data_IF_667123675814
#
_entry.id   IF_667123675814
#
_cell.length_a   1.000
_cell.length_b   1.000
_cell.length_c   1.000
_cell.angle_alpha   90.00
_cell.angle_beta   90.00
_cell.angle_gamma   90.00
#
_symmetry.space_group_name_H-M   'P 1'
#
loop_
_entity.id
_entity.type
_entity.pdbx_description
1 polymer ?
#
# COMPACT_ATOMS: atom_id res chain seq x y z
N UNK A 1 10.37 17.35 16.21
CA UNK A 1 9.70 16.12 17.46
C UNK A 1 9.41 15.16 17.01
N UNK A 2 8.77 13.78 18.12
CA UNK A 2 8.08 13.03 17.55
C UNK A 2 7.05 13.30 18.79
N UNK A 3 5.79 12.68 18.28
CA UNK A 3 4.90 12.41 19.26
C UNK A 3 4.30 10.87 19.24
N UNK A 4 4.00 10.60 20.33
CA UNK A 4 3.86 9.06 20.95
C UNK A 4 1.73 9.34 20.85
N UNK A 5 1.39 8.30 20.43
CA UNK A 5 0.04 8.24 20.66
C UNK A 5 -0.14 6.60 20.51
N UNK A 6 -2.04 6.62 21.66
CA UNK A 6 -2.33 5.91 21.57
C UNK A 6 -3.42 5.61 21.00
N UNK A 7 -3.99 4.37 19.70
CA UNK A 7 -4.89 4.43 18.79
C UNK A 7 -6.34 4.36 19.15
N UNK A 8 -6.54 4.37 20.93
CA UNK A 8 -7.55 4.04 21.52
C UNK A 8 -8.75 2.78 20.31
N UNK A 9 -7.83 1.93 19.65
CA UNK A 9 -8.61 0.67 18.80
C UNK A 9 -7.35 -0.51 19.14
N UNK A 10 -8.41 -1.39 19.58
CA UNK A 10 -8.13 -3.00 19.72
C UNK A 10 -7.49 -3.41 18.90
N UNK A 11 -7.64 -3.09 17.55
CA UNK A 11 -6.59 -3.64 16.05
C UNK A 11 -5.94 -2.90 15.29
N UNK A 12 -5.05 -3.29 14.64
CA UNK A 12 -4.13 -2.28 13.58
C UNK A 12 -5.33 -2.15 12.21
N UNK A 13 -5.87 -3.12 11.77
CA UNK A 13 -6.93 -2.96 11.40
C UNK A 13 -7.92 -1.48 11.37
N UNK A 14 -8.56 -1.70 12.67
CA UNK A 14 -9.40 -0.76 12.84
C UNK A 14 -8.81 1.21 13.46
N UNK A 15 -7.41 0.77 13.42
CA UNK A 15 -6.78 2.30 13.39
C UNK A 15 -6.43 2.54 11.85
N UNK A 16 -6.65 1.80 11.37
CA UNK A 16 -6.03 2.06 9.45
C UNK A 16 -7.28 2.38 8.78
N UNK A 17 -8.43 1.70 9.07
CA UNK A 17 -9.47 2.04 8.69
C UNK A 17 -9.68 3.28 9.40
N UNK A 18 -10.07 3.66 10.49
CA UNK A 18 -10.21 5.28 11.17
C UNK A 18 -9.15 6.37 10.40
N UNK A 19 -8.10 5.73 10.23
CA UNK A 19 -6.99 6.52 9.27
C UNK A 19 -7.76 7.02 7.76
N UNK A 20 -8.15 6.01 6.79
CA UNK A 20 -8.85 5.66 6.06
C UNK A 20 -10.00 6.84 5.57
N UNK A 21 -10.61 6.18 6.40
CA UNK A 21 -11.78 7.17 6.87
C UNK A 21 -11.73 9.45 6.53
N UNK A 22 -12.30 9.88 5.62
CA UNK A 22 -12.57 10.55 5.30
C UNK A 22 -13.11 11.32 6.09
N UNK A 23 -14.15 11.24 7.14
CA UNK A 23 -14.50 12.00 8.03
C UNK A 23 -13.68 12.27 9.34
N UNK A 24 -12.99 11.04 9.73
CA UNK A 24 -11.96 10.75 10.88
C UNK A 24 -11.22 12.29 11.01
N UNK A 25 -10.46 12.31 9.76
CA UNK A 25 -9.77 13.75 9.49
C UNK A 25 -8.53 13.83 10.29
N UNK A 26 -8.04 12.60 10.66
CA UNK A 26 -6.97 11.87 11.37
C UNK A 26 -6.20 11.29 10.60
N UNK A 27 -4.60 11.25 10.91
CA UNK A 27 -3.73 10.30 10.49
C UNK A 27 -2.26 10.49 11.17
N UNK A 28 -1.47 9.60 11.23
CA UNK A 28 -0.34 9.78 11.83
C UNK A 28 0.92 8.95 10.80
N UNK A 29 1.97 9.35 11.04
CA UNK A 29 2.94 8.76 10.05
C UNK A 29 3.71 7.43 9.81
N UNK A 30 3.31 6.77 11.25
CA UNK A 30 3.16 5.19 11.86
C UNK A 30 2.17 4.45 13.05
N UNK A 31 1.98 3.49 12.60
CA UNK A 31 1.30 2.55 13.53
C UNK A 31 2.52 1.51 13.73
N UNK A 32 2.23 1.37 15.08
CA UNK A 32 2.74 0.13 15.87
C UNK A 32 1.85 -0.85 16.50
N UNK A 33 1.88 -2.30 15.84
CA UNK A 33 0.73 -3.04 16.03
C UNK A 33 1.48 -3.80 17.28
N UNK A 34 0.34 -4.47 17.80
CA UNK A 34 0.41 -4.86 19.61
C UNK A 34 2.00 -5.96 19.28
N UNK A 35 2.24 -6.60 18.18
CA UNK A 35 3.03 -7.62 17.98
C UNK A 35 4.33 -7.37 17.42
N UNK A 36 4.19 -5.41 17.42
CA UNK A 36 5.56 -5.35 16.95
C UNK A 36 6.11 -4.87 15.43
N UNK A 37 4.87 -5.39 14.59
CA UNK A 37 4.78 -4.80 13.20
C UNK A 37 4.56 -2.90 13.23
N UNK A 38 5.36 -2.93 12.62
CA UNK A 38 5.27 -1.18 11.96
C UNK A 38 4.82 -0.81 10.36
N UNK A 39 4.00 -0.15 10.34
CA UNK A 39 3.17 0.53 9.25
C UNK A 39 3.28 2.03 8.82
N UNK A 40 3.70 2.15 7.63
CA UNK A 40 3.87 3.82 7.67
C UNK A 40 2.80 4.40 6.73
N UNK A 41 2.21 4.98 7.55
CA UNK A 41 0.66 5.73 6.79
C UNK A 41 0.92 6.95 5.81
N UNK A 42 1.83 7.57 6.76
CA UNK A 42 2.32 9.01 6.14
C UNK A 42 4.05 9.24 6.07
N UNK A 43 4.34 9.97 5.08
CA UNK A 43 6.14 10.43 4.74
C UNK A 43 6.10 11.18 5.76
N UNK A 44 7.43 10.74 5.52
CA UNK A 44 7.91 11.66 7.65
C UNK A 44 8.10 13.48 6.29
N UNK A 45 8.19 13.47 5.12
CA UNK A 45 8.45 14.96 4.84
C UNK A 45 6.95 15.42 4.53
N UNK A 46 5.77 14.66 4.78
CA UNK A 46 4.51 15.24 4.86
C UNK A 46 4.02 15.28 5.94
N UNK A 47 3.29 15.99 6.20
CA UNK A 47 2.42 16.57 7.32
C UNK A 47 1.20 16.08 7.84
N UNK A 48 1.04 15.10 9.16
CA UNK A 48 -0.35 14.24 9.13
C UNK A 48 -0.87 14.90 10.55
N UNK A 49 -2.00 14.62 10.25
CA UNK A 49 -3.35 15.01 11.19
C UNK A 49 -3.04 14.31 12.48
N UNK A 50 -2.25 14.56 13.42
CA UNK A 50 -2.27 13.64 14.34
C UNK A 50 -2.12 14.93 16.42
N UNK A 51 -1.91 16.01 15.82
CA UNK A 51 -0.94 16.61 17.09
C UNK A 51 -1.45 18.55 17.13
N UNK A 52 -2.48 18.29 16.13
CA UNK A 52 -3.17 20.00 16.05
C UNK A 52 -2.20 21.33 15.89
N UNK A 53 -1.69 21.71 16.82
CA UNK A 53 -0.53 22.91 16.50
C UNK A 53 0.38 22.09 15.93
N UNK A 54 1.08 20.95 16.09
CA UNK A 54 2.22 20.40 15.98
C UNK A 54 2.65 19.75 14.97
N UNK A 55 1.39 19.72 14.40
CA UNK A 55 0.80 18.52 12.69
C UNK A 55 2.16 19.12 12.13
N UNK A 56 2.48 20.27 11.85
CA UNK A 56 3.50 20.53 10.71
C UNK A 56 4.81 20.31 10.86
N UNK A 57 5.30 20.19 12.40
CA UNK A 57 6.09 20.01 12.98
C UNK A 57 6.97 18.95 13.94
N UNK A 58 6.17 17.79 13.43
CA UNK A 58 5.96 16.41 14.09
C UNK A 58 5.89 15.24 13.41
N UNK A 59 6.41 14.33 13.89
CA UNK A 59 6.41 13.09 13.40
C UNK A 59 5.37 12.11 14.37
N UNK A 60 4.30 11.72 14.12
CA UNK A 60 3.02 10.78 14.66
C UNK A 60 3.75 9.27 14.74
N UNK A 61 3.65 8.84 16.00
CA UNK A 61 3.50 7.63 16.11
C UNK A 61 2.30 6.83 16.27
N UNK A 62 1.45 6.05 16.04
CA UNK A 62 0.51 5.42 16.68
C UNK A 62 0.63 3.92 17.58
N UNK A 63 0.62 3.73 18.68
CA UNK A 63 0.60 2.52 19.25
C UNK A 63 -0.73 1.79 19.30
N UNK A 64 -1.58 0.29 18.50
CA UNK A 64 -2.59 -0.25 18.49
C UNK A 64 -2.74 -0.93 20.22
N UNK A 65 -3.73 0.06 20.51
CA UNK A 65 -4.20 -0.36 22.16
C UNK A 65 -5.12 0.47 22.36
N UNK A 66 -6.12 -0.42 23.18
CA UNK A 66 -7.24 0.42 23.97
C UNK A 66 -6.45 1.81 25.07
N UNK A 67 -7.46 2.36 25.48
CA UNK A 67 -7.17 3.14 26.77
C UNK A 67 -6.80 2.76 27.95
N UNK A 68 -6.67 1.05 28.07
CA UNK A 68 -6.66 0.61 29.14
C UNK A 68 -5.27 -0.26 29.24
N UNK A 69 -4.96 -0.58 27.82
CA UNK A 69 -3.65 -0.96 27.65
C UNK A 69 -2.30 -0.05 27.98
N UNK A 70 -1.38 -1.05 27.79
CA UNK A 70 0.01 -0.67 28.21
C UNK A 70 0.97 -1.25 27.05
N UNK A 71 1.89 -0.65 26.21
CA UNK A 71 2.82 -1.27 25.50
C UNK A 71 3.10 -2.76 25.52
N UNK A 72 3.04 -3.63 24.49
CA UNK A 72 3.34 -5.10 24.90
C UNK A 72 5.06 -4.63 24.92
N UNK A 73 6.03 -6.02 25.03
CA UNK A 73 7.00 -5.99 24.79
C UNK A 73 7.49 -6.00 23.45
N UNK A 74 6.95 -6.28 22.61
CA UNK A 74 7.47 -6.28 21.06
C UNK A 74 6.48 -4.62 20.61
N UNK A 75 5.90 -4.10 20.81
CA UNK A 75 5.54 -2.48 20.97
C UNK A 75 6.20 -1.59 21.27
N UNK A 76 6.94 -1.56 22.49
CA UNK A 76 8.32 -1.03 23.65
C UNK A 76 9.61 -1.14 22.08
N UNK A 77 9.52 -2.51 22.00
CA UNK A 77 11.14 -2.52 21.09
C UNK A 77 10.85 -2.15 19.70
N UNK A 78 9.77 -2.35 19.26
CA UNK A 78 9.10 -1.88 17.61
C UNK A 78 9.76 -0.18 18.39
N UNK A 79 8.90 0.86 18.52
CA UNK A 79 9.15 1.83 19.44
C UNK A 79 10.50 2.28 19.51
N UNK A 80 11.03 1.80 20.69
CA UNK A 80 12.43 2.20 20.76
C UNK A 80 13.17 2.10 19.67
N UNK A 81 13.19 0.93 18.22
CA UNK A 81 13.95 1.11 17.23
C UNK A 81 13.81 2.20 16.48
N UNK A 82 11.72 2.39 16.31
CA UNK A 82 11.80 3.37 15.29
C UNK A 82 12.24 4.69 15.72
N UNK A 83 11.73 5.37 16.95
CA UNK A 83 12.13 6.43 18.18
C UNK A 83 13.37 6.64 17.56
N UNK A 84 14.47 6.12 18.12
CA UNK A 84 16.06 6.16 17.80
C UNK A 84 16.53 6.22 16.47
N UNK A 85 15.72 5.90 15.75
CA UNK A 85 16.16 5.64 14.03
C UNK A 85 15.71 7.32 13.77
N UNK A 86 14.47 7.72 13.58
CA UNK A 86 13.51 8.79 13.64
C UNK A 86 14.64 9.85 14.34
N UNK A 87 15.18 10.04 15.62
CA UNK A 87 15.80 11.03 16.39
C UNK A 87 17.19 11.19 15.53
N UNK A 88 17.60 9.92 15.24
CA UNK A 88 19.18 10.03 14.89
C UNK A 88 19.15 10.68 13.13
N UNK A 89 18.23 10.15 12.70
CA UNK A 89 17.81 10.91 10.97
C UNK A 89 17.39 12.25 10.66
N UNK A 90 16.63 13.03 11.59
CA UNK A 90 16.01 14.36 11.82
C UNK A 90 16.81 15.16 13.19
N UNK A 91 17.80 14.73 13.56
CA UNK A 91 18.35 15.23 14.49
C UNK A 91 17.50 15.79 16.07
N UNK A 92 16.95 14.83 16.62
CA UNK A 92 15.46 14.76 17.29
C UNK A 92 16.12 14.85 18.74
N UNK A 93 16.12 15.68 19.50
CA UNK A 93 16.61 15.35 21.07
C UNK A 93 15.47 14.51 21.82
N UNK A 94 15.69 13.57 22.62
CA UNK A 94 14.95 13.20 23.69
C UNK A 94 13.93 13.51 24.06
N UNK A 95 14.69 14.57 24.43
CA UNK A 95 13.29 15.60 25.25
C UNK A 95 11.99 16.32 23.98
N UNK A 96 12.80 15.97 22.77
CA UNK A 96 11.65 16.49 21.96
C UNK A 96 10.71 15.24 21.50
N UNK A 97 11.09 13.80 21.94
CA UNK A 97 9.50 12.76 22.26
C UNK A 97 8.27 13.23 23.41
N UNK A 98 7.67 12.92 23.23
CA UNK A 98 6.79 13.41 23.80
C UNK A 98 4.95 12.78 23.74
N UNK A 99 4.18 12.35 24.94
CA UNK A 99 2.90 12.41 24.58
C UNK A 99 2.21 13.31 23.71
N UNK A 100 0.99 12.37 23.33
CA UNK A 100 0.00 13.84 22.21
C UNK A 100 -0.28 14.96 23.06
N UNK A 101 -0.95 14.42 24.86
CA UNK A 101 -1.18 15.37 25.47
C UNK A 101 -0.85 16.50 25.83
N UNK A 102 0.39 16.27 25.54
CA UNK A 102 1.90 16.98 26.06
C UNK A 102 2.57 17.33 25.07
N UNK A 103 2.08 17.30 23.98
CA UNK A 103 2.78 18.41 23.10
C UNK A 103 2.47 19.72 22.60
N UNK A 104 2.86 20.67 22.13
CA UNK A 104 2.44 21.87 22.10
C UNK A 104 1.30 22.44 21.35
N UNK A 105 0.38 22.72 22.02
CA UNK A 105 -1.04 23.12 22.09
C UNK A 105 -2.49 22.16 21.94
N UNK A 106 -1.50 21.42 22.59
CA UNK A 106 -2.68 19.60 22.76
C UNK A 106 -2.81 19.80 24.52
N UNK A 107 -2.48 20.79 25.17
CA UNK A 107 -2.72 20.58 26.77
C UNK A 107 -4.31 20.53 27.13
N UNK A 108 -5.26 19.45 27.64
CA UNK A 108 -6.25 19.23 28.39
C UNK A 108 -7.14 19.21 27.01
N UNK A 109 -6.94 18.83 26.42
CA UNK A 109 -7.58 18.74 24.66
C UNK A 109 -7.66 16.60 24.65
N UNK A 110 -7.13 16.33 25.06
CA UNK A 110 -6.75 14.72 24.69
C UNK A 110 -5.89 14.21 26.13
N UNK A 111 -6.80 12.74 26.56
CA UNK A 111 -5.99 11.84 27.51
C UNK A 111 -4.95 10.82 26.13
N UNK A 112 -4.63 10.86 25.34
CA UNK A 112 -3.92 10.39 24.35
C UNK A 112 -1.98 10.68 24.98
N UNK A 113 -1.07 9.80 25.24
CA UNK A 113 -1.62 8.18 25.01
C UNK A 113 -2.01 7.51 25.85
N UNK A 114 -2.56 8.31 27.21
CA UNK A 114 -3.21 7.51 28.39
C UNK A 114 -2.55 6.51 29.02
N UNK A 115 -2.61 5.17 29.70
CA UNK A 115 -1.27 4.92 30.57
C UNK A 115 -0.46 3.56 29.93
N UNK A 116 -0.28 4.47 27.94
CA UNK A 116 0.21 2.95 27.56
C UNK A 116 1.84 3.27 27.83
N UNK A 117 2.53 4.31 28.13
CA UNK A 117 3.94 4.11 28.84
C UNK A 117 3.89 4.04 30.38
N UNK A 118 2.75 3.81 30.73
CA UNK A 118 2.76 3.69 32.44
C UNK A 118 1.56 4.53 33.27
N UNK A 119 1.88 5.19 33.97
CA UNK A 119 0.82 6.17 34.34
C UNK A 119 0.69 7.60 33.63
N UNK A 120 -0.32 7.97 33.54
CA UNK A 120 -0.72 9.16 32.42
C UNK A 120 -0.41 10.53 32.42
N UNK A 121 1.28 10.31 32.65
CA UNK A 121 1.53 11.48 33.04
C UNK A 121 3.45 12.26 31.96
N UNK A 122 3.38 13.04 31.68
CA UNK A 122 4.71 13.55 31.56
C UNK A 122 6.07 13.12 31.38
N UNK A 123 5.89 12.20 32.79
CA UNK A 123 7.42 12.12 33.58
C UNK A 123 7.27 10.39 32.62
N UNK A 124 6.04 9.83 32.62
CA UNK A 124 5.93 8.23 32.34
C UNK A 124 6.53 8.19 31.09
N UNK A 125 5.95 8.51 30.22
CA UNK A 125 6.53 9.22 28.74
C UNK A 125 8.27 9.36 29.03
N UNK A 126 8.07 10.36 29.32
CA UNK A 126 9.85 10.41 29.60
C UNK A 126 10.66 9.71 30.14
N UNK A 127 10.40 8.73 30.56
CA UNK A 127 10.98 7.63 31.58
C UNK A 127 11.46 6.49 30.57
N UNK A 128 10.50 6.51 30.03
CA UNK A 128 10.52 5.36 28.82
C UNK A 128 11.03 5.76 27.75
N UNK A 129 10.63 6.60 27.63
CA UNK A 129 11.96 7.73 26.47
C UNK A 129 13.29 7.35 26.88
N UNK A 130 14.09 7.87 27.98
CA UNK A 130 14.96 7.66 28.62
C UNK A 130 15.65 6.19 28.94
N UNK A 131 15.07 5.24 29.29
CA UNK A 131 15.13 3.86 28.93
C UNK A 131 15.23 3.59 28.45
N UNK A 132 14.59 3.69 26.80
CA UNK A 132 14.48 2.65 25.86
C UNK A 132 14.96 3.53 24.48
N UNK A 133 15.49 5.25 24.40
CA UNK A 133 15.63 5.85 23.17
C UNK A 133 17.11 6.02 23.76
N UNK A 134 17.21 6.44 25.22
CA UNK A 134 19.12 7.12 25.76
C UNK A 134 19.20 8.83 25.48
N UNK A 135 19.85 9.05 26.26
CA UNK A 135 20.55 10.67 25.89
C UNK A 135 20.65 11.01 24.53
N UNK A 136 22.23 9.69 23.97
CA UNK A 136 23.00 9.83 22.55
C UNK A 136 22.35 10.22 21.52
N UNK A 137 20.67 10.08 21.63
CA UNK A 137 20.15 10.25 20.09
C UNK A 137 19.93 11.92 19.61
N UNK A 138 20.25 12.86 20.27
CA UNK A 138 20.51 14.40 19.77
C UNK A 138 22.26 14.74 20.21
N UNK A 139 23.16 14.05 20.42
CA UNK A 139 24.29 14.34 20.91
C UNK A 139 25.99 14.43 19.60
N UNK A 140 24.86 13.68 18.96
CA UNK A 140 25.75 13.52 17.43
C UNK A 140 26.31 14.33 16.56
N UNK A 141 27.24 15.92 16.91
CA UNK A 141 27.12 16.58 15.56
C UNK A 141 26.39 16.12 14.50
N UNK A 142 25.39 17.04 13.15
CA UNK A 142 25.26 16.47 12.32
C UNK A 142 26.36 16.04 11.74
N UNK A 143 26.65 14.96 11.58
CA UNK A 143 27.84 14.28 10.31
C UNK A 143 27.31 14.99 9.31
N UNK A 144 28.94 15.92 8.96
CA UNK A 144 28.76 16.88 7.75
C UNK A 144 28.18 15.61 6.26
N UNK A 145 26.92 16.19 5.87
CA UNK A 145 26.31 15.47 5.12
C UNK A 145 27.52 14.71 3.73
N UNK A 146 27.80 13.55 4.09
CA UNK A 146 28.54 13.02 3.12
C UNK A 146 27.40 12.53 2.09
N UNK A 147 27.72 12.97 1.11
CA UNK A 147 26.52 12.60 0.25
C UNK A 147 26.42 11.05 -0.04
N UNK A 148 25.76 10.35 1.32
CA UNK A 148 26.05 9.11 1.07
C UNK A 148 24.52 8.44 -0.62
N UNK A 149 25.48 8.35 -1.55
CA UNK A 149 24.66 8.23 -2.89
C UNK A 149 23.39 7.48 -2.70
N UNK A 150 22.19 8.15 -3.09
CA UNK A 150 20.84 6.92 -2.64
C UNK A 150 21.35 5.93 -2.97
N UNK A 151 21.93 5.27 -3.72
CA UNK A 151 22.65 3.78 -3.77
C UNK A 151 23.07 2.97 -2.39
N UNK A 152 23.43 3.83 -1.44
CA UNK A 152 24.54 3.15 0.00
C UNK A 152 23.06 3.23 0.65
N UNK A 153 22.17 3.96 1.21
CA UNK A 153 20.83 3.67 1.89
C UNK A 153 19.84 2.89 1.46
N UNK A 154 19.59 2.74 0.15
CA UNK A 154 19.34 1.68 -0.79
C UNK A 154 20.17 0.12 -0.41
N UNK A 155 21.11 0.07 -0.83
CA UNK A 155 21.86 -1.11 -0.22
C UNK A 155 21.59 -1.43 1.41
N UNK A 156 21.23 -0.54 2.55
CA UNK A 156 21.37 -0.79 4.25
C UNK A 156 19.85 -1.11 4.20
N UNK A 157 19.29 -0.55 3.64
CA UNK A 157 17.20 -1.13 3.56
C UNK A 157 17.21 -2.79 3.32
N UNK A 158 18.02 -2.95 2.22
CA UNK A 158 17.93 -4.57 1.52
C UNK A 158 18.72 -5.68 1.58
N UNK A 159 19.53 -5.04 2.95
CA UNK A 159 20.41 -6.18 3.33
C UNK A 159 18.76 -7.84 4.22
N UNK A 160 18.18 -8.01 3.41
CA UNK A 160 17.58 -9.32 4.08
C UNK A 160 18.38 -9.55 5.26
N UNK A 161 18.50 -9.76 6.35
CA UNK A 161 18.99 -10.40 7.61
C UNK A 161 19.72 -11.67 6.72
N UNK A 162 21.35 -11.86 7.18
CA UNK A 162 22.01 -12.88 6.28
C UNK A 162 21.01 -14.08 6.74
N UNK A 163 21.20 -15.03 5.45
CA UNK A 163 19.92 -16.64 5.64
C UNK A 163 20.02 -16.92 6.97
N UNK A 164 18.78 -16.45 7.85
CA UNK A 164 18.62 -17.06 8.47
C UNK A 164 18.04 -18.55 8.60
N UNK A 165 18.20 -19.70 8.85
CA UNK A 165 17.87 -21.06 8.03
C UNK A 165 16.81 -21.76 7.56
N UNK A 166 16.53 -22.06 7.31
CA UNK A 166 14.96 -22.94 6.50
C UNK A 166 13.97 -22.94 7.17
N UNK A 167 14.23 -22.90 8.69
CA UNK A 167 12.96 -22.35 9.71
C UNK A 167 12.44 -21.39 9.63
N UNK A 168 13.20 -20.32 9.68
CA UNK A 168 12.58 -18.72 9.04
C UNK A 168 12.10 -19.01 7.81
N UNK A 169 12.85 -19.17 6.84
CA UNK A 169 12.22 -19.22 5.33
C UNK A 169 10.66 -20.00 5.31
N UNK A 170 10.55 -20.59 5.71
CA UNK A 170 9.12 -21.55 6.64
C UNK A 170 8.13 -20.56 7.09
N UNK A 171 8.52 -19.68 8.11
CA UNK A 171 7.76 -19.35 8.42
C UNK A 171 7.45 -17.95 7.62
N UNK A 172 8.47 -17.21 6.97
CA UNK A 172 8.25 -16.37 6.05
C UNK A 172 6.96 -16.93 5.29
N UNK A 173 7.30 -17.88 4.03
CA UNK A 173 6.54 -18.31 3.49
C UNK A 173 4.58 -18.37 3.94
N UNK A 174 4.90 -19.59 5.06
CA UNK A 174 3.44 -19.33 5.78
C UNK A 174 2.82 -17.99 5.85
N UNK A 175 3.58 -17.22 6.52
CA UNK A 175 2.86 -15.92 6.90
C UNK A 175 2.60 -15.12 5.83
N UNK A 176 3.50 -15.61 4.34
CA UNK A 176 3.30 -14.27 3.14
C UNK A 176 1.78 -15.16 2.62
N UNK A 177 1.38 -16.55 2.94
CA UNK A 177 0.49 -17.67 2.46
C UNK A 177 -1.02 -16.81 3.19
N UNK A 178 -0.35 -16.41 4.61
CA UNK A 178 -1.83 -15.94 5.38
C UNK A 178 -2.14 -14.76 5.21
N UNK A 179 -1.45 -13.79 4.82
CA UNK A 179 -1.61 -12.49 4.14
C UNK A 179 -2.44 -12.20 2.79
N UNK A 180 -1.42 -13.37 1.89
CA UNK A 180 -2.58 -13.54 0.74
C UNK A 180 -4.24 -14.04 1.02
N UNK A 181 -4.34 -15.19 1.84
CA UNK A 181 -5.52 -15.86 1.91
C UNK A 181 -6.29 -15.01 2.56
N UNK A 182 -5.56 -14.01 3.60
CA UNK A 182 -6.97 -13.14 4.44
C UNK A 182 -7.46 -11.71 3.32
N UNK A 183 -6.08 -11.15 2.65
CA UNK A 183 -6.08 -10.34 1.58
C UNK A 183 -7.32 -10.87 0.55
N UNK A 184 -7.41 -12.40 -0.18
CA UNK A 184 -8.20 -12.78 -0.83
C UNK A 184 -9.78 -13.03 -0.82
N UNK A 185 -9.39 -13.30 0.94
CA UNK A 185 -11.42 -13.07 1.70
C UNK A 185 -11.95 -11.97 1.64
N UNK A 186 -11.19 -10.90 2.08
CA UNK A 186 -11.65 -9.26 2.07
C UNK A 186 -12.06 -8.84 0.94
N UNK A 187 -11.54 -9.27 -0.11
CA UNK A 187 -12.23 -8.62 -1.48
C UNK A 187 -13.86 -8.82 -1.41
N UNK A 188 -14.59 -7.96 -1.78
CA UNK A 188 -15.74 -7.96 -2.66
C UNK A 188 -15.82 -9.38 -3.19
N UNK A 189 -16.51 -10.52 -2.65
CA UNK A 189 -16.68 -11.95 -4.06
C UNK A 189 -18.02 -11.05 -4.51
N UNK A 190 -18.11 -10.52 -5.95
CA UNK A 190 -18.79 -10.34 -6.64
C UNK A 190 -19.93 -11.52 -6.67
N UNK A 191 -21.62 -11.50 -6.91
CA UNK A 191 -22.09 -12.59 -6.93
C UNK A 191 -22.43 -12.67 -8.86
N UNK A 192 -21.59 -11.75 -9.29
CA UNK A 192 -21.86 -11.61 -10.96
C UNK A 192 -20.86 -12.39 -11.37
N UNK A 193 -20.65 -13.33 -12.21
CA UNK A 193 -20.01 -14.08 -13.26
C UNK A 193 -19.08 -13.41 -14.49
N UNK A 194 -19.56 -11.82 -14.38
CA UNK A 194 -18.77 -11.32 -15.16
C UNK A 194 -18.37 -10.03 -15.02
N UNK A 195 -17.07 -9.75 -16.12
CA UNK A 195 -15.68 -8.89 -16.09
C UNK A 195 -16.45 -7.06 -16.20
N UNK A 196 -15.85 -6.85 -14.70
CA UNK A 196 -16.40 -4.87 -15.11
C UNK A 196 -15.45 -4.46 -16.05
N UNK A 197 -16.32 -3.44 -16.82
CA UNK A 197 -14.85 -2.69 -17.68
C UNK A 197 -13.50 -2.32 -16.81
N UNK A 198 -13.42 -2.16 -16.08
CA UNK A 198 -11.96 -1.58 -15.04
C UNK A 198 -11.47 -3.26 -15.30
N UNK A 199 -12.29 -3.95 -14.76
CA UNK A 199 -10.65 -5.85 -15.08
C UNK A 199 -10.62 -6.19 -16.28
N UNK A 200 -11.40 -6.00 -17.19
CA UNK A 200 -10.67 -5.58 -18.48
C UNK A 200 -9.95 -4.75 -19.12
N UNK A 201 -9.86 -3.74 -18.63
CA UNK A 201 -9.16 -2.82 -18.94
C UNK A 201 -7.52 -2.59 -18.12
N UNK A 202 -7.94 -3.46 -16.78
CA UNK A 202 -6.22 -3.85 -15.84
C UNK A 202 -6.03 -4.89 -16.84
N UNK A 203 -6.60 -6.09 -17.13
CA UNK A 203 -5.56 -7.35 -18.26
C UNK A 203 -4.95 -7.05 -19.48
N UNK A 204 -6.26 -5.63 -19.75
CA UNK A 204 -5.76 -5.31 -21.35
C UNK A 204 -4.11 -4.85 -21.37
N UNK A 205 -4.15 -3.80 -20.04
CA UNK A 205 -2.35 -3.24 -19.35
C UNK A 205 -1.61 -3.89 -19.10
N UNK A 206 -2.23 -4.83 -18.21
CA UNK A 206 -0.95 -5.31 -17.14
C UNK A 206 -0.68 -6.87 -17.44
N UNK A 207 -1.67 -7.68 -17.74
CA UNK A 207 -1.32 -8.93 -18.24
C UNK A 207 -2.42 -9.79 -19.29
N UNK A 208 -2.48 -9.20 -20.60
CA UNK A 208 -3.26 -9.80 -22.03
C UNK A 208 -3.28 -11.42 -22.13
N UNK A 209 -2.52 -11.73 -21.05
CA UNK A 209 -3.00 -13.49 -20.96
C UNK A 209 -3.28 -13.92 -19.46
N UNK A 210 -3.67 -12.80 -18.98
CA UNK A 210 -4.00 -13.45 -17.83
C UNK A 210 -4.57 -14.84 -17.27
N UNK A 211 -5.50 -14.86 -18.03
CA UNK A 211 -6.53 -16.22 -18.17
C UNK A 211 -6.04 -17.73 -18.49
N UNK A 212 -4.39 -17.70 -19.43
CA UNK A 212 -4.00 -17.75 -20.14
C UNK A 212 -2.44 -18.81 -19.64
N UNK A 213 -2.23 -18.25 -18.21
CA UNK A 213 -0.96 -18.85 -17.48
C UNK A 213 -1.40 -19.24 -16.25
N UNK A 214 -0.56 -19.98 -15.42
CA UNK A 214 -0.88 -20.33 -14.39
C UNK A 214 -0.06 -19.84 -13.27
N UNK A 215 -0.46 -18.30 -13.55
CA UNK A 215 0.98 -17.22 -12.03
C UNK A 215 2.04 -16.69 -12.84
N UNK A 216 2.16 -16.77 -13.65
CA UNK A 216 3.68 -16.55 -14.29
C UNK A 216 3.14 -16.86 -15.78
N UNK A 217 3.44 -15.80 -16.67
CA UNK A 217 3.33 -15.97 -18.23
C UNK A 217 5.44 -16.42 -18.43
N UNK A 218 4.94 -17.47 -19.06
CA UNK A 218 6.21 -17.96 -19.57
C UNK A 218 6.91 -17.39 -20.79
N UNK A 219 6.35 -17.23 -21.75
CA UNK A 219 6.48 -16.60 -23.32
C UNK A 219 6.65 -15.11 -22.75
N UNK A 220 6.20 -14.60 -21.42
CA UNK A 220 6.28 -12.85 -21.47
C UNK A 220 8.04 -12.97 -20.66
N UNK A 221 7.97 -13.39 -20.04
CA UNK A 221 9.51 -13.95 -19.22
C UNK A 221 10.69 -14.36 -20.73
N UNK A 222 10.37 -15.07 -21.28
CA UNK A 222 11.47 -15.67 -22.17
C UNK A 222 10.95 -14.32 -23.47
N UNK A 223 10.39 -13.78 -23.74
CA UNK A 223 10.38 -12.49 -24.79
C UNK A 223 11.78 -11.71 -24.25
N UNK A 224 11.11 -11.15 -22.73
CA UNK A 224 11.66 -10.17 -21.89
C UNK A 224 13.49 -10.53 -21.79
N UNK A 225 12.94 -11.74 -21.63
CA UNK A 225 15.35 -12.33 -21.11
C UNK A 225 15.90 -11.68 -22.52
N UNK A 226 15.30 -11.98 -23.90
CA UNK A 226 16.03 -11.83 -25.29
C UNK A 226 15.70 -10.14 -25.19
N UNK A 227 15.06 -10.06 -24.85
CA UNK A 227 15.20 -8.28 -24.89
C UNK A 227 16.33 -7.85 -24.03
N UNK A 228 16.78 -8.14 -23.02
CA UNK A 228 17.95 -8.36 -22.17
C UNK A 228 18.73 -8.52 -22.90
N UNK A 229 19.09 -9.81 -23.35
CA UNK A 229 19.99 -10.22 -24.26
C UNK A 229 21.04 -9.68 -25.57
N UNK A 230 19.38 -8.63 -26.17
CA UNK A 230 19.64 -8.10 -27.08
C UNK A 230 20.22 -6.43 -27.11
N UNK A 231 19.87 -6.20 -25.62
CA UNK A 231 20.34 -4.18 -25.28
C UNK A 231 18.82 -3.54 -25.35
N UNK A 232 17.98 -4.36 -26.00
CA UNK A 232 16.66 -3.52 -26.15
C UNK A 232 15.92 -2.81 -24.93
N UNK A 233 15.29 -2.47 -24.82
CA UNK A 233 14.81 -1.44 -23.03
C UNK A 233 13.58 -2.30 -22.90
N UNK A 234 13.89 -2.56 -21.64
CA UNK A 234 12.73 -3.70 -20.86
C UNK A 234 11.10 -3.25 -21.32
N UNK A 235 10.19 -4.34 -21.15
CA UNK A 235 9.42 -4.49 -21.32
C UNK A 235 8.58 -5.22 -20.12
N UNK A 236 7.39 -4.87 -19.40
CA UNK A 236 6.52 -5.66 -18.56
C UNK A 236 6.77 -7.21 -18.92
N UNK A 237 7.51 -8.11 -17.88
CA UNK A 237 7.45 -9.28 -17.71
C UNK A 237 6.68 -9.87 -16.19
N UNK A 238 5.69 -8.68 -15.41
CA UNK A 238 5.43 -9.13 -14.65
C UNK A 238 3.95 -9.43 -14.86
N UNK A 239 3.40 -10.57 -14.25
CA UNK A 239 1.85 -11.03 -14.33
C UNK A 239 1.45 -9.78 -13.16
N UNK A 240 0.08 -10.01 -13.36
CA UNK A 240 -1.05 -9.72 -12.24
C UNK A 240 -0.89 -10.50 -10.98
N UNK A 241 -0.81 -11.40 -10.75
CA UNK A 241 -0.65 -12.01 -9.43
C UNK A 241 1.06 -12.41 -9.31
N UNK A 242 1.53 -11.92 -9.87
CA UNK A 242 3.08 -11.08 -9.14
C UNK A 242 2.89 -9.94 -8.70
N UNK A 243 1.93 -9.40 -9.54
CA UNK A 243 1.50 -7.57 -8.87
C UNK A 243 1.07 -8.11 -7.56
N UNK A 244 0.20 -8.51 -8.03
CA UNK A 244 -0.45 -8.90 -6.44
C UNK A 244 0.38 -9.32 -5.03
N UNK A 245 0.90 -10.31 -5.25
CA UNK A 245 1.80 -11.17 -3.99
C UNK A 245 2.84 -10.33 -3.93
N UNK A 246 3.73 -9.01 -4.42
CA UNK A 246 4.47 -8.51 -4.38
C UNK A 246 3.51 -6.89 -3.70
N UNK A 247 2.39 -6.58 -3.45
CA UNK A 247 1.35 -5.55 -2.79
C UNK A 247 0.99 -6.15 -1.50
N UNK A 248 0.58 -7.48 -1.40
CA UNK A 248 0.60 -8.36 -0.30
C UNK A 248 1.34 -8.30 0.89
N UNK A 249 2.80 -8.75 0.31
CA UNK A 249 4.13 -9.28 0.98
C UNK A 249 4.81 -8.01 1.12
N UNK A 250 4.84 -7.00 0.23
CA UNK A 250 5.31 -6.48 0.72
C UNK A 250 6.89 -5.82 0.37
N UNK A 251 6.96 -7.02 -0.61
CA UNK A 251 8.88 -7.38 -0.87
C UNK A 251 9.13 -6.53 -2.27
N UNK A 252 9.62 -5.55 -1.63
CA UNK A 252 10.41 -4.73 -3.11
C UNK A 252 11.45 -4.22 -3.37
N UNK A 253 12.59 -4.97 -2.93
CA UNK A 253 13.72 -4.91 -3.17
C UNK A 253 13.67 -5.17 -4.76
N UNK A 254 14.88 -4.57 -5.58
CA UNK A 254 14.74 -5.28 -6.68
C UNK A 254 15.78 -6.18 -7.13
N UNK A 255 15.90 -7.36 -6.72
CA UNK A 255 16.88 -8.17 -6.90
C UNK A 255 16.15 -9.63 -7.46
N UNK A 256 16.97 -10.50 -8.14
CA UNK A 256 16.65 -11.72 -8.98
C UNK A 256 15.93 -12.79 -8.01
N UNK A 257 16.60 -12.35 -6.57
CA UNK A 257 15.74 -13.60 -5.60
C UNK A 257 14.15 -13.02 -5.04
N UNK A 258 14.14 -11.74 -4.95
CA UNK A 258 12.02 -11.39 -4.48
C UNK A 258 11.63 -11.73 -6.55
N UNK A 259 12.13 -12.13 -7.59
CA UNK A 259 11.73 -12.18 -8.88
C UNK A 259 11.70 -13.09 -8.46
N UNK A 260 12.26 -14.35 -8.49
CA UNK A 260 11.90 -16.08 -8.53
C UNK A 260 11.13 -15.73 -7.11
N UNK A 261 11.24 -15.34 -5.64
CA UNK A 261 10.08 -15.50 -5.11
C UNK A 261 9.04 -15.33 -5.39
N UNK A 262 8.72 -13.64 -5.88
CA UNK A 262 7.00 -13.50 -6.51
C UNK A 262 6.46 -14.73 -7.55
N UNK A 263 7.63 -15.55 -8.27
CA UNK A 263 6.48 -16.00 -9.16
C UNK A 263 6.48 -17.28 -8.61
N UNK A 264 7.14 -17.27 -7.76
CA UNK A 264 6.79 -18.86 -7.03
C UNK A 264 5.17 -18.86 -6.35
N UNK A 265 5.19 -17.76 -5.38
CA UNK A 265 4.27 -17.58 -4.55
C UNK A 265 3.16 -17.50 -5.47
N UNK A 266 3.33 -16.53 -7.10
CA UNK A 266 2.07 -16.22 -7.53
C UNK A 266 1.61 -17.90 -8.45
N UNK A 267 2.80 -18.39 -8.74
CA UNK A 267 2.05 -19.94 -9.08
C UNK A 267 1.40 -21.25 -8.05
N UNK A 268 2.13 -20.47 -6.46
CA UNK A 268 1.51 -21.27 -5.72
C UNK A 268 -0.39 -21.10 -5.36
N UNK A 269 -0.28 -19.77 -5.73
CA UNK A 269 -1.96 -18.70 -5.03
C UNK A 269 -2.59 -19.77 -5.83
N UNK A 270 -2.63 -20.16 -7.27
CA UNK A 270 -3.28 -20.40 -7.88
C UNK A 270 -3.75 -21.88 -7.88
N UNK A 271 -3.43 -22.53 -7.04
CA UNK A 271 -4.21 -23.72 -6.24
C UNK A 271 -4.60 -23.63 -5.56
N UNK A 272 -4.97 -22.35 -4.94
CA UNK A 272 -6.11 -21.74 -3.52
C UNK A 272 -6.91 -21.23 -3.89
N UNK A 273 -6.70 -19.99 -4.91
CA UNK A 273 -7.77 -18.57 -5.39
C UNK A 273 -7.95 -18.89 -6.77
N UNK A 274 -8.93 -18.78 -7.22
CA UNK A 274 -9.04 -18.36 -8.64
C UNK A 274 -8.69 -17.30 -9.18
N UNK A 275 -8.48 -17.19 -10.75
CA UNK A 275 -7.68 -16.33 -11.39
C UNK A 275 -8.95 -14.86 -11.02
N UNK A 276 -10.05 -14.41 -11.33
CA UNK A 276 -10.70 -13.68 -10.77
C UNK A 276 -10.84 -13.05 -9.42
N UNK A 277 -10.84 -14.02 -8.67
CA UNK A 277 -10.38 -13.77 -6.78
C UNK A 277 -9.24 -13.17 -6.66
N UNK A 278 -7.70 -13.48 -7.43
CA UNK A 278 -6.74 -12.86 -7.39
C UNK A 278 -6.54 -11.48 -7.95
N UNK A 279 -7.30 -11.22 -8.73
CA UNK A 279 -7.83 -9.81 -10.22
C UNK A 279 -8.61 -8.84 -9.22
N UNK A 280 -9.28 -9.64 -8.89
CA UNK A 280 -10.00 -8.51 -7.85
C UNK A 280 -9.67 -7.95 -6.45
N UNK A 281 -8.79 -8.82 -5.66
CA UNK A 281 -8.19 -8.59 -4.53
C UNK A 281 -6.90 -7.77 -4.88
N UNK A 282 -6.50 -7.98 -6.01
CA UNK A 282 -5.15 -7.00 -6.82
C UNK A 282 -5.52 -5.65 -6.52
N UNK A 283 -7.13 -5.23 -7.13
CA UNK A 283 -7.64 -4.09 -7.76
C UNK A 283 -7.96 -3.29 -6.30
N UNK A 284 -8.32 -4.50 -5.26
CA UNK A 284 -9.03 -3.62 -3.93
C UNK A 284 -7.68 -2.98 -3.19
N UNK A 285 -6.49 -3.79 -3.28
CA UNK A 285 -5.37 -3.23 -2.72
C UNK A 285 -4.22 -2.41 -3.47
N UNK A 286 -3.96 -2.26 -4.73
CA UNK A 286 -3.21 -1.76 -5.54
C UNK A 286 -3.14 -0.05 -5.34
N UNK A 287 -2.13 0.49 -5.37
CA UNK A 287 -1.60 1.33 -5.10
C UNK A 287 -1.96 2.77 -6.45
N UNK A 288 -3.29 3.59 -6.15
CA UNK A 288 -3.28 4.20 -7.68
C UNK A 288 -2.83 5.83 -7.83
N UNK A 289 -1.72 5.74 -6.55
CA UNK A 289 -1.12 7.35 -6.31
C UNK A 289 -2.04 7.90 -4.78
N UNK A 290 -1.34 9.31 -4.74
CA UNK A 290 -1.57 9.76 -3.36
C UNK A 290 -2.69 9.77 -2.74
N UNK A 291 -2.34 9.21 -1.65
CA UNK A 291 -3.44 8.87 -1.11
C UNK A 291 -4.73 7.78 -1.31
N UNK A 292 -4.14 7.30 -2.70
CA UNK A 292 -5.55 6.11 -3.23
C UNK A 292 -5.10 4.95 -3.64
N UNK A 293 -5.09 4.00 -2.49
CA UNK A 293 -5.26 2.46 -2.35
C UNK A 293 -6.47 1.74 -2.91
N UNK A 294 -6.71 1.16 -3.63
CA UNK A 294 -7.85 0.55 -4.42
C UNK A 294 -8.32 1.15 -5.29
N UNK A 295 -8.92 0.21 -6.07
CA UNK A 295 -9.75 0.75 -7.31
C UNK A 295 -10.52 1.76 -7.14
N UNK A 296 -11.72 1.47 -6.18
CA UNK A 296 -12.97 1.92 -5.70
C UNK A 296 -12.35 3.36 -5.35
N UNK A 297 -11.52 3.77 -4.36
CA UNK A 297 -10.91 4.90 -3.97
C UNK A 297 -10.16 6.14 -4.99
N UNK A 298 -9.66 5.58 -6.29
CA UNK A 298 -9.58 6.03 -7.50
C UNK A 298 -10.75 6.42 -8.47
N UNK A 299 -11.54 5.54 -8.19
CA UNK A 299 -13.19 5.96 -9.02
C UNK A 299 -13.88 6.98 -8.57
N UNK A 300 -13.53 6.88 -6.71
CA UNK A 300 -15.23 7.75 -6.15
C UNK A 300 -13.76 9.51 -6.61
N UNK A 301 -12.64 9.12 -6.28
CA UNK A 301 -12.12 10.60 -6.43
C UNK A 301 -11.60 11.15 -7.69
N UNK A 302 -11.69 10.60 -8.72
CA UNK A 302 -11.94 10.84 -10.40
C UNK A 302 -12.88 11.32 -10.93
N UNK A 303 -14.35 10.24 -10.71
CA UNK A 303 -15.24 10.57 -11.04
C UNK A 303 -16.79 10.37 -10.18
N UNK A 304 -16.50 10.48 -8.97
CA UNK A 304 -17.65 9.68 -7.91
C UNK A 304 -18.28 8.80 -8.01
N UNK A 305 -17.99 7.67 -8.52
CA UNK A 305 -18.58 6.61 -9.30
C UNK A 305 -17.83 5.30 -8.15
N UNK A 306 -18.57 4.62 -8.34
CA UNK A 306 -18.16 3.17 -7.55
C UNK A 306 -17.37 2.71 -8.79
N UNK A 307 -16.03 1.93 -8.72
CA UNK A 307 -14.94 1.17 -9.64
C UNK A 307 -16.08 0.19 -10.53
N UNK A 308 -17.03 -0.39 -10.32
CA UNK A 308 -17.81 -1.34 -10.66
C UNK A 308 -18.87 -0.73 -11.87
N UNK A 309 -19.21 0.50 -11.81
CA UNK A 309 -19.80 1.44 -12.85
C UNK A 309 -19.24 2.32 -13.90
N UNK A 310 -17.65 1.71 -13.86
CA UNK A 310 -17.05 3.04 -14.93
C UNK A 310 -17.13 2.40 -16.32
N UNK A 311 -17.11 3.41 -17.06
CA UNK A 311 -17.47 3.24 -18.34
C UNK A 311 -16.54 3.05 -18.56
N UNK A 312 -16.05 2.17 -20.07
CA UNK A 312 -14.78 1.83 -20.75
C UNK A 312 -13.31 2.96 -20.57
N UNK A 313 -13.59 4.05 -20.74
CA UNK A 313 -12.45 5.24 -20.78
C UNK A 313 -12.40 5.38 -19.69
N UNK A 314 -13.49 5.53 -18.63
CA UNK A 314 -12.79 5.95 -17.00
C UNK A 314 -12.24 4.65 -16.80
N UNK A 315 -12.66 3.55 -16.62
CA UNK A 315 -12.08 1.98 -16.25
C UNK A 315 -10.47 2.05 -17.02
N UNK A 316 -10.31 2.74 -18.47
CA UNK A 316 -9.08 2.68 -18.91
C UNK A 316 -8.09 4.00 -18.60
N UNK A 317 -8.35 4.75 -18.05
CA UNK A 317 -7.85 5.67 -17.40
C UNK A 317 -7.37 5.38 -15.68
N UNK A 318 -8.16 4.57 -15.05
CA UNK A 318 -7.68 3.92 -13.92
C UNK A 318 -6.76 3.16 -14.04
N UNK A 319 -6.62 1.83 -14.63
CA UNK A 319 -6.04 1.08 -14.89
C UNK A 319 -5.07 1.16 -15.38
N UNK A 320 -4.73 3.23 -15.76
CA UNK A 320 -3.64 3.60 -16.43
C UNK A 320 -2.59 3.84 -15.26
N UNK A 321 -3.34 4.45 -14.50
CA UNK A 321 -2.74 4.59 -12.63
C UNK A 321 -1.84 3.42 -12.07
N UNK A 322 -1.79 2.41 -12.64
CA UNK A 322 -1.32 1.29 -11.84
C UNK A 322 0.35 1.25 -12.39
N UNK A 323 0.25 1.60 -13.43
CA UNK A 323 1.85 2.25 -14.02
C UNK A 323 2.18 3.31 -13.85
N UNK A 324 1.29 4.70 -14.00
CA UNK A 324 1.60 6.00 -13.35
C UNK A 324 0.70 6.63 -12.48
N UNK A 325 0.66 5.93 -11.15
CA UNK A 325 0.15 6.60 -9.83
C UNK A 325 -0.20 8.04 -9.96
N UNK A 326 -1.21 8.58 -9.71
CA UNK A 326 -1.68 9.78 -9.53
C UNK A 326 -1.00 10.74 -8.94
N UNK A 327 0.17 11.60 -8.96
CA UNK A 327 1.01 12.50 -8.12
C UNK A 327 -0.06 13.29 -7.33
N UNK A 328 0.55 14.08 -6.27
CA UNK A 328 0.25 14.91 -5.79
C UNK A 328 0.31 16.50 -6.51
N UNK A 329 1.61 16.32 -7.28
CA UNK A 329 1.71 17.72 -7.57
C UNK A 329 2.28 17.39 -9.38
N UNK A 330 2.28 18.11 -10.39
CA UNK A 330 2.37 17.97 -11.59
C UNK A 330 1.79 17.48 -12.49
N UNK A 331 0.53 17.49 -12.56
CA UNK A 331 -0.53 16.52 -12.87
C UNK A 331 -1.00 16.31 -14.77
N UNK A 332 -0.47 17.83 -15.13
CA UNK A 332 -0.65 18.01 -16.78
C UNK A 332 0.12 17.23 -17.56
N UNK A 333 0.88 16.87 -16.77
CA UNK A 333 2.24 15.67 -17.31
C UNK A 333 2.41 14.72 -16.81
N UNK A 334 1.16 14.40 -15.74
CA UNK A 334 0.71 13.06 -15.58
C UNK A 334 -0.40 12.50 -16.11
N UNK A 335 -1.43 13.54 -16.29
CA UNK A 335 -2.58 13.35 -17.46
C UNK A 335 -2.07 12.99 -18.95
N UNK A 336 -1.79 13.65 -19.66
CA UNK A 336 -0.65 13.25 -20.53
C UNK A 336 -0.42 11.58 -20.95
N UNK A 337 0.36 11.56 -20.02
CA UNK A 337 1.08 10.34 -20.20
C UNK A 337 -0.15 9.17 -19.54
N UNK A 338 -0.97 9.54 -18.57
CA UNK A 338 -2.34 8.11 -17.99
C UNK A 338 -3.30 8.19 -18.91
N UNK A 339 -3.54 9.17 -19.84
CA UNK A 339 -4.49 9.14 -21.41
C UNK A 339 -3.89 8.32 -22.58
N UNK A 340 -2.32 8.32 -22.93
CA UNK A 340 -1.53 7.97 -23.67
C UNK A 340 -1.91 6.28 -23.53
N UNK A 341 -1.80 6.02 -22.10
CA UNK A 341 -1.86 4.11 -21.64
C UNK A 341 -3.18 3.89 -21.75
N UNK A 342 -4.21 5.04 -21.62
CA UNK A 342 -5.78 4.76 -21.21
C UNK A 342 -6.20 4.10 -22.57
N UNK A 343 -5.73 5.06 -24.02
CA UNK A 343 -5.86 4.95 -24.78
C UNK A 343 -5.32 3.67 -25.90
N UNK A 344 -3.91 3.52 -25.36
CA UNK A 344 -3.28 1.76 -25.49
C UNK A 344 -4.37 1.31 -24.73
N UNK A 345 -4.68 0.98 -23.79
CA UNK A 345 -5.66 -0.24 -23.24
C UNK A 345 -6.65 -0.33 -24.55
N UNK A 346 -7.76 0.96 -24.51
CA UNK A 346 -9.05 1.31 -25.34
C UNK A 346 -8.38 -0.03 -26.95
N UNK A 347 -7.17 0.38 -27.28
CA UNK A 347 -6.74 -0.30 -28.59
C UNK A 347 -6.51 -1.67 -28.64
N UNK A 348 -5.83 -2.17 -27.35
CA UNK A 348 -5.90 -3.77 -26.85
C UNK A 348 -6.94 -4.32 -26.79
N UNK A 349 -8.38 -3.52 -26.08
CA UNK A 349 -9.25 -4.05 -25.75
C UNK A 349 -10.07 -4.09 -27.14
N UNK A 350 -10.41 -3.48 -27.94
CA UNK A 350 -11.25 -3.08 -29.06
C UNK A 350 -10.68 -4.19 -30.30
N UNK A 351 -9.29 -4.99 -30.13
CA UNK A 351 -8.81 -5.60 -31.06
C UNK A 351 -8.90 -7.06 -29.97
N UNK A 352 -9.08 -7.35 -29.01
CA UNK A 352 -8.70 -8.56 -28.49
C UNK A 352 -9.98 -8.90 -27.06
N UNK A 353 -11.15 -8.05 -27.50
CA UNK A 353 -12.36 -8.04 -26.37
C UNK A 353 -12.45 -10.24 -25.94
N UNK A 354 -12.69 -10.80 -26.63
CA UNK A 354 -13.10 -11.95 -26.10
C UNK A 354 -11.82 -12.99 -25.69
N UNK A 355 -10.66 -12.47 -26.04
CA UNK A 355 -9.12 -13.11 -25.12
C UNK A 355 -9.22 -12.38 -24.08
N UNK A 356 -9.65 -11.23 -23.83
CA UNK A 356 -8.94 -10.96 -22.57
C UNK A 356 -9.88 -11.29 -21.33
N UNK A 357 -11.54 -11.37 -21.87
CA UNK A 357 -12.35 -12.15 -20.92
C UNK A 357 -12.02 -13.60 -20.40
N UNK A 358 -11.40 -14.28 -21.10
CA UNK A 358 -11.60 -15.27 -21.16
C UNK A 358 -12.21 -16.11 -20.99
N UNK A 359 -12.55 -17.30 -19.78
CA UNK A 359 -13.89 -18.03 -19.76
C UNK A 359 -15.63 -16.92 -19.14
N UNK A 360 -14.90 -15.39 -18.93
CA UNK A 360 -16.16 -15.07 -18.00
C UNK A 360 -17.02 -14.06 -19.24
N UNK A 361 -18.25 -13.44 -19.20
CA UNK A 361 -18.91 -13.16 -19.75
C UNK A 361 -18.12 -11.60 -19.50
N UNK A 362 -18.84 -10.23 -20.27
CA UNK A 362 -18.35 -8.79 -20.32
C UNK A 362 -19.56 -8.33 -20.00
N UNK A 363 -19.49 -7.36 -18.53
CA UNK A 363 -20.69 -7.12 -18.18
C UNK A 363 -21.05 -5.70 -18.97
N UNK A 364 -21.93 -5.33 -19.49
CA UNK A 364 -22.48 -4.00 -20.50
C UNK A 364 -22.59 -3.24 -19.53
N UNK A 365 -21.75 -2.14 -19.57
CA UNK A 365 -22.06 -0.65 -18.28
C UNK A 365 -23.72 -0.44 -18.75
N UNK A 366 -24.37 0.05 -17.66
CA UNK A 366 -25.51 0.39 -17.21
C UNK A 366 -25.91 1.53 -17.95
N UNK A 367 -24.93 2.73 -18.60
CA UNK A 367 -25.50 3.57 -19.94
C UNK A 367 -25.42 2.74 -21.29
N UNK A 368 -25.15 1.50 -21.24
CA UNK A 368 -25.37 1.40 -23.35
C UNK A 368 -26.98 0.23 -23.26
N UNK A 369 -27.16 -0.12 -21.94
CA UNK A 369 -28.40 -0.69 -21.41
C UNK A 369 -29.30 -0.04 -21.44
N UNK A 370 -29.78 1.48 -21.31
CA UNK A 370 -30.44 1.92 -21.69
C UNK A 370 -31.30 3.03 -23.05
N UNK A 371 -29.82 2.70 -23.72
CA UNK A 371 -29.86 3.37 -25.06
C UNK A 371 -30.28 2.14 -25.78
N UNK A 372 -30.43 0.82 -25.50
CA UNK A 372 -30.79 -0.28 -26.13
C UNK A 372 -31.79 -0.47 -26.11
N UNK A 373 -32.63 -0.06 -24.25
CA UNK A 373 -33.95 -0.13 -24.58
C UNK A 373 -34.84 0.99 -24.98
N UNK A 374 -34.32 1.92 -24.70
CA UNK A 374 -35.33 3.21 -25.77
C UNK A 374 -35.35 2.58 -26.91
N UNK A 375 -34.28 2.17 -27.88
CA UNK A 375 -33.97 2.09 -29.16
C UNK A 375 -35.87 0.98 -29.40
N UNK A 376 -35.77 -0.01 -28.25
CA UNK A 376 -37.29 -0.93 -28.94
C UNK A 376 -38.34 -0.51 -28.68
N UNK A 377 -38.51 0.69 -27.84
CA UNK A 377 -39.86 1.14 -27.59
C UNK A 377 -40.13 2.37 -28.69
N UNK A 378 -39.86 2.71 -29.68
CA UNK A 378 -40.66 3.06 -30.94
C UNK A 378 -41.40 2.36 -31.68
N UNK A 379 -42.56 2.43 -31.68
CA UNK A 379 -43.41 1.92 -32.31
C UNK A 379 -43.23 2.57 -34.08
N UNK A 380 -43.68 1.70 -35.02
CA UNK A 380 -44.10 1.97 -36.59
C UNK A 380 -44.83 3.00 -36.70
#
# INVERSE_FOLDING_TARGET
MIVLHCSTAATVEGTIHWFLNRNSRVSAHYIIDRNGDIYQMVRDDLSAWHAKAANSRSIGIEHVGTAADQLTDAQSRASSVLVRWLAAEYGIPAANVVGHRFAPGNEGTTDCPNHLFGEDTAEAVAGWVNANVGDDAGSREPRKRRRVEAQDVRRRALQLPKWAGPATWFGRLRSDFARIDQNVGVAPQPRAIALTSLELMTIAIEDRRFFHHPGVDARSVLRETLRVLTGRKHGGASTIDMQFVRTVTGFRAPTVKRKVYEAFLALAIQFRHRKIEILRSYLACAYFGSGLIGANAAAQRLFKKNADWLSLEEAALISAMLAYPRPLHGLPRWEQRAQRRAAYAMAVFARRKRRLAGPYEIAVPATEARETETAVLLPR
#
